data_IF_863534068450
#
_entry.id   IF_863534068450
#
_cell.length_a   1.000
_cell.length_b   1.000
_cell.length_c   1.000
_cell.angle_alpha   90.00
_cell.angle_beta   90.00
_cell.angle_gamma   90.00
#
_symmetry.space_group_name_H-M   'P 1'
#
loop_
_entity.id
_entity.type
_entity.pdbx_description
1 polymer ?
#
# COMPACT_ATOMS: atom_id res chain seq x y z
N UNK A 1 8.51 -5.96 10.03
CA UNK A 1 7.09 -6.61 9.86
C UNK A 1 7.64 -7.52 8.37
N UNK A 2 7.48 -8.67 8.50
CA UNK A 2 8.20 -9.26 7.29
C UNK A 2 6.88 -9.93 5.82
N UNK A 3 6.94 -8.83 5.38
CA UNK A 3 6.22 -8.70 3.57
C UNK A 3 5.03 -8.66 4.18
N UNK A 4 3.95 -7.70 4.49
CA UNK A 4 2.93 -7.54 4.41
C UNK A 4 2.38 -8.36 3.82
N UNK A 5 1.88 -9.83 5.21
CA UNK A 5 1.23 -10.81 4.58
C UNK A 5 0.32 -10.67 3.38
N UNK A 6 0.35 -11.43 2.14
CA UNK A 6 -0.96 -11.81 1.23
C UNK A 6 -2.17 -10.89 1.62
N UNK A 7 -2.44 -10.68 2.30
CA UNK A 7 -4.11 -10.36 3.11
C UNK A 7 -3.79 -8.89 3.44
N UNK A 8 -3.08 -8.20 3.55
CA UNK A 8 -2.69 -6.78 3.76
C UNK A 8 -2.48 -5.77 2.70
N UNK A 9 -2.25 -5.66 1.76
CA UNK A 9 -2.02 -5.66 0.37
C UNK A 9 -3.28 -5.87 -0.41
N UNK A 10 -4.12 -6.84 -0.33
CA UNK A 10 -5.08 -7.32 -0.80
C UNK A 10 -6.31 -6.31 -0.03
N UNK A 11 -6.33 -6.46 0.93
CA UNK A 11 -7.60 -5.88 2.26
C UNK A 11 -7.51 -4.21 2.07
N UNK A 12 -6.25 -3.80 1.70
CA UNK A 12 -5.89 -2.32 1.02
C UNK A 12 -6.54 -2.11 -0.03
N UNK A 13 -6.52 -3.02 -0.97
CA UNK A 13 -7.16 -2.71 -2.28
C UNK A 13 -8.54 -3.10 -2.41
N UNK A 14 -8.98 -4.03 -1.48
CA UNK A 14 -10.23 -4.03 -1.93
C UNK A 14 -11.13 -2.87 -0.68
N UNK A 15 -10.80 -2.00 0.05
CA UNK A 15 -11.48 -1.22 1.32
C UNK A 15 -11.31 0.06 0.11
N UNK A 16 -10.09 0.15 -0.70
CA UNK A 16 -10.13 1.27 -1.27
C UNK A 16 -10.91 1.44 -2.63
N UNK A 17 -11.09 0.28 -3.13
CA UNK A 17 -12.15 0.18 -4.21
C UNK A 17 -13.99 0.03 -4.07
N UNK A 18 -13.92 -0.36 -2.47
CA UNK A 18 -14.98 -0.11 -1.73
C UNK A 18 -15.25 1.67 -1.53
N UNK A 19 -14.46 2.00 -0.96
CA UNK A 19 -14.53 3.36 -0.56
C UNK A 19 -14.72 4.46 -1.56
N UNK A 20 -13.79 4.05 -3.16
CA UNK A 20 -13.82 4.91 -4.39
C UNK A 20 -15.54 4.36 -4.94
N UNK A 21 -15.93 3.45 -5.33
CA UNK A 21 -17.57 3.18 -5.39
C UNK A 21 -18.25 3.91 -4.42
N UNK A 22 -18.34 4.00 -3.21
CA UNK A 22 -19.25 4.71 -2.28
C UNK A 22 -18.81 6.25 -2.60
N UNK A 23 -18.19 6.83 -3.10
CA UNK A 23 -18.10 8.31 -3.49
C UNK A 23 -17.83 8.53 -4.65
N UNK A 24 -18.77 7.46 -6.02
CA UNK A 24 -19.02 7.46 -7.28
C UNK A 24 -17.77 6.92 -8.05
N UNK A 25 -16.85 6.76 -7.99
CA UNK A 25 -16.20 6.20 -8.95
C UNK A 25 -16.36 4.84 -9.38
N UNK A 26 -16.18 5.06 -10.76
CA UNK A 26 -16.46 3.80 -12.06
C UNK A 26 -15.63 3.43 -12.97
N UNK A 27 -16.21 2.00 -13.72
CA UNK A 27 -14.91 1.56 -14.66
C UNK A 27 -14.02 1.65 -14.18
N UNK A 28 -13.12 2.15 -15.21
CA UNK A 28 -11.68 2.36 -15.42
C UNK A 28 -11.28 3.12 -13.97
N UNK A 29 -11.17 4.41 -13.81
CA UNK A 29 -11.04 4.72 -12.79
C UNK A 29 -10.96 3.46 -11.17
N UNK A 30 -12.07 2.95 -11.46
CA UNK A 30 -12.28 2.24 -9.66
C UNK A 30 -11.08 0.96 -10.01
N UNK A 31 -10.61 0.28 -11.52
CA UNK A 31 -9.36 -0.42 -11.70
C UNK A 31 -8.55 -0.13 -11.18
N UNK A 32 -7.94 1.24 -11.61
CA UNK A 32 -6.65 2.17 -11.43
C UNK A 32 -6.58 2.29 -9.66
N UNK A 33 -7.75 2.94 -9.36
CA UNK A 33 -7.56 3.29 -7.50
C UNK A 33 -7.28 1.92 -7.10
N UNK A 34 -7.98 0.30 -7.43
CA UNK A 34 -7.50 -0.84 -6.83
C UNK A 34 -5.79 -1.17 -7.27
N UNK A 35 -5.18 -0.58 -8.47
CA UNK A 35 -4.22 -1.37 -8.87
C UNK A 35 -2.97 -0.44 -7.87
N UNK A 36 -3.23 0.54 -7.88
CA UNK A 36 -2.56 1.63 -6.84
C UNK A 36 -2.31 1.14 -5.54
N UNK A 37 -3.11 1.15 -5.33
CA UNK A 37 -3.69 0.16 -3.49
C UNK A 37 -2.50 -0.74 -3.37
N UNK A 38 -2.99 -1.76 -4.46
CA UNK A 38 -2.27 -3.03 -4.59
C UNK A 38 -0.49 -2.56 -4.55
N UNK A 39 -0.14 -1.99 -5.00
CA UNK A 39 1.20 -1.14 -5.18
C UNK A 39 1.81 0.35 -4.72
N UNK A 40 1.35 0.28 -3.67
CA UNK A 40 0.95 1.83 -3.03
C UNK A 40 2.88 1.57 -2.13
N UNK A 41 3.23 0.30 -1.48
CA UNK A 41 4.28 0.23 -0.84
C UNK A 41 5.64 -0.52 -1.81
N UNK A 42 5.77 -0.36 -3.00
CA UNK A 42 6.08 -1.21 -3.90
C UNK A 42 7.23 -0.52 -3.81
N UNK A 43 7.79 1.10 -3.25
CA UNK A 43 8.93 1.66 -3.25
C UNK A 43 9.62 1.43 -2.05
N UNK A 44 9.28 0.55 -0.87
CA UNK A 44 10.09 0.14 0.31
C UNK A 44 10.94 -1.26 -0.35
N UNK A 45 10.70 -1.59 -1.56
CA UNK A 45 11.59 -2.84 -2.14
C UNK A 45 13.15 -2.39 -2.53
N UNK A 46 13.07 -0.50 -2.71
CA UNK A 46 14.56 -0.10 -2.81
C UNK A 46 15.49 0.38 -1.56
N UNK A 47 14.50 0.75 0.16
CA UNK A 47 15.29 1.10 0.84
C UNK A 47 15.68 -0.07 1.61
N UNK A 48 17.09 0.40 2.56
CA UNK A 48 18.22 -0.30 3.26
C UNK A 48 17.06 -1.28 4.13
N UNK A 49 17.32 -2.56 4.30
CA UNK A 49 16.65 -3.44 5.70
C UNK A 49 17.19 -1.95 6.55
N UNK A 50 18.38 -2.08 7.43
CA UNK A 50 18.65 -1.33 8.61
C UNK A 50 17.70 0.09 8.50
N UNK A 51 16.99 1.24 7.39
CA UNK A 51 16.08 1.67 7.51
C UNK A 51 15.33 1.42 7.99
N UNK A 52 14.56 0.13 7.06
CA UNK A 52 12.86 -0.53 7.04
C UNK A 52 12.80 -1.06 8.43
N UNK A 53 13.67 -1.91 9.04
CA UNK A 53 13.39 -2.53 9.99
C UNK A 53 14.29 -1.76 11.38
N UNK A 54 14.62 -0.87 11.40
CA UNK A 54 15.10 0.24 12.02
C UNK A 54 14.00 0.30 13.83
N UNK A 55 14.43 -0.46 14.48
CA UNK A 55 14.10 -0.56 15.74
C UNK A 55 13.72 1.15 16.58
N UNK A 56 12.96 1.72 16.30
CA UNK A 56 13.36 2.73 16.98
C UNK A 56 12.60 3.93 15.97
N UNK A 57 12.50 5.40 16.44
CA UNK A 57 12.62 6.32 14.98
C UNK A 57 13.91 6.63 13.93
N UNK A 58 13.68 7.08 13.06
CA UNK A 58 14.62 7.49 11.92
C UNK A 58 15.55 8.34 12.39
N UNK A 59 16.72 8.60 12.14
CA UNK A 59 17.41 9.54 12.70
C UNK A 59 17.63 10.98 11.10
N UNK A 60 17.92 12.22 11.80
CA UNK A 60 17.71 13.15 10.84
C UNK A 60 18.93 12.78 9.51
N UNK A 61 19.74 12.66 9.84
CA UNK A 61 21.17 12.63 8.12
C UNK A 61 20.80 11.84 7.41
#
# INVERSE_FOLDING_TARGET
DRFTGVEHYERVAELTAALARAVGFEGRDLTWLRIGALLYDLGKAGIPEEVLDKPGPLDED
#
